data_IF_612841995532
#
_entry.id   IF_612841995532
#
_cell.length_a   1.000
_cell.length_b   1.000
_cell.length_c   1.000
_cell.angle_alpha   90.00
_cell.angle_beta   90.00
_cell.angle_gamma   90.00
#
_symmetry.space_group_name_H-M   'P 1'
#
loop_
_entity.id
_entity.type
_entity.pdbx_description
1 polymer ?
#
# COMPACT_ATOMS: atom_id res chain seq x y z
N UNK A 1 -20.50 27.08 -1.76
CA UNK A 1 -20.07 25.49 -1.48
C UNK A 1 -19.68 24.41 -1.86
N UNK A 2 -19.96 24.39 -3.16
CA UNK A 2 -19.69 22.90 -3.91
C UNK A 2 -18.16 22.46 -4.08
N UNK A 3 -17.52 23.26 -4.84
CA UNK A 3 -15.92 22.66 -5.17
C UNK A 3 -15.26 21.64 -3.79
N UNK A 4 -15.49 22.52 -2.39
CA UNK A 4 -14.83 21.59 -1.57
C UNK A 4 -15.44 20.11 -1.32
N UNK A 5 -16.68 20.12 -1.22
CA UNK A 5 -17.51 18.92 -1.82
C UNK A 5 -16.84 17.56 -2.87
N UNK A 6 -16.93 18.10 -4.07
CA UNK A 6 -16.26 17.58 -4.81
C UNK A 6 -14.79 16.97 -4.90
N UNK A 7 -13.93 17.89 -4.40
CA UNK A 7 -13.08 17.26 -4.01
C UNK A 7 -12.73 16.57 -2.88
N UNK A 8 -13.48 16.39 -2.14
CA UNK A 8 -13.47 15.34 -1.34
C UNK A 8 -13.52 14.13 -1.85
N UNK A 9 -14.89 14.02 -2.18
CA UNK A 9 -15.39 12.55 -2.80
C UNK A 9 -14.71 12.40 -3.99
N UNK A 10 -13.91 13.25 -4.76
CA UNK A 10 -12.96 12.15 -5.55
C UNK A 10 -11.32 12.08 -4.97
N UNK A 11 -11.42 12.41 -4.03
CA UNK A 11 -10.14 11.82 -3.00
C UNK A 11 -10.37 10.71 -2.38
N UNK A 12 -11.64 10.50 -2.12
CA UNK A 12 -12.23 9.02 -1.59
C UNK A 12 -12.21 8.16 -2.58
N UNK A 13 -12.69 8.49 -3.98
CA UNK A 13 -12.64 7.59 -5.07
C UNK A 13 -11.43 7.09 -5.33
N UNK A 14 -10.58 7.65 -5.33
CA UNK A 14 -9.26 7.32 -5.65
C UNK A 14 -8.76 6.37 -4.89
N UNK A 15 -8.51 6.78 -3.72
CA UNK A 15 -8.06 6.45 -2.61
C UNK A 15 -8.34 4.71 -2.73
N UNK A 16 -9.75 4.58 -2.75
CA UNK A 16 -10.80 3.34 -3.32
C UNK A 16 -9.91 2.53 -4.60
N UNK A 17 -10.01 3.00 -5.37
CA UNK A 17 -9.34 2.60 -6.54
C UNK A 17 -7.91 2.19 -6.72
N UNK A 18 -6.77 3.07 -5.62
CA UNK A 18 -5.88 2.75 -5.46
C UNK A 18 -5.66 1.40 -4.37
N UNK A 19 -6.61 1.38 -3.67
CA UNK A 19 -6.71 0.28 -2.46
C UNK A 19 -6.84 -0.53 -3.23
N UNK A 20 -8.18 -0.87 -3.95
CA UNK A 20 -8.35 -1.78 -4.99
C UNK A 20 -7.35 -2.75 -5.64
N UNK A 21 -6.47 -1.42 -6.71
CA UNK A 21 -5.75 -2.16 -7.57
C UNK A 21 -4.38 -3.31 -6.75
N UNK A 22 -4.11 -2.43 -5.21
CA UNK A 22 -3.32 -2.85 -4.92
C UNK A 22 -3.81 -4.25 -4.51
N UNK A 23 -4.72 -4.08 -3.60
CA UNK A 23 -5.32 -5.68 -3.02
C UNK A 23 -5.31 -6.55 -4.16
N UNK A 24 -5.77 -6.48 -5.55
CA UNK A 24 -5.24 -7.73 -6.62
C UNK A 24 -3.63 -7.79 -6.91
N UNK A 25 -3.19 -6.65 -6.71
CA UNK A 25 -1.28 -7.32 -7.34
C UNK A 25 -1.06 -7.97 -6.16
N UNK A 26 -1.40 -7.65 -5.10
CA UNK A 26 -0.74 -8.23 -3.67
C UNK A 26 -1.48 -9.75 -3.63
N UNK A 27 -2.73 -10.06 -4.02
CA UNK A 27 -3.35 -11.16 -4.03
C UNK A 27 -2.52 -12.14 -3.10
N UNK A 28 -2.61 -12.93 -2.28
CA UNK A 28 -1.99 -14.19 -2.16
C UNK A 28 -0.32 -14.38 -1.70
N UNK A 29 -0.09 -12.49 -1.23
CA UNK A 29 1.23 -12.38 -0.96
C UNK A 29 1.24 -12.01 0.41
N UNK A 30 -0.67 -11.12 0.91
CA UNK A 30 -0.31 -10.41 1.63
C UNK A 30 -2.38 -10.11 2.00
N UNK A 31 -2.62 -10.42 2.88
CA UNK A 31 -3.95 -9.80 3.37
C UNK A 31 -4.46 -8.51 2.77
N UNK A 32 -5.88 -8.35 2.33
CA UNK A 32 -6.21 -7.22 2.16
C UNK A 32 -6.27 -5.94 2.91
N UNK A 33 -6.31 -6.36 4.57
CA UNK A 33 -6.25 -5.14 5.63
C UNK A 33 -4.78 -4.70 5.66
N UNK A 34 -3.91 -5.81 5.31
CA UNK A 34 -2.66 -5.45 5.63
C UNK A 34 -2.33 -4.54 3.90
N UNK A 35 -2.49 -4.62 3.19
CA UNK A 35 -2.75 -3.76 1.78
C UNK A 35 -2.92 -2.05 2.23
N UNK A 36 -4.38 -2.03 2.47
CA UNK A 36 -5.16 -0.83 2.94
C UNK A 36 -4.30 -0.17 3.98
N UNK A 37 -4.69 -0.94 5.22
CA UNK A 37 -3.35 -0.12 6.40
C UNK A 37 -1.83 0.52 5.46
N UNK A 38 -1.09 -0.13 4.73
CA UNK A 38 0.17 0.65 3.98
C UNK A 38 -0.41 1.46 3.19
N UNK A 39 -1.37 1.46 2.34
CA UNK A 39 -1.75 2.86 1.89
C UNK A 39 -2.66 3.84 2.23
N UNK A 40 -3.02 3.70 3.31
CA UNK A 40 -3.60 4.66 4.79
C UNK A 40 -2.32 5.15 5.19
N UNK A 41 -1.25 4.57 5.35
CA UNK A 41 0.03 5.16 6.55
C UNK A 41 0.60 6.10 5.16
N UNK A 42 1.04 5.43 3.79
CA UNK A 42 1.38 6.32 2.66
C UNK A 42 0.88 7.30 2.91
N UNK A 43 -0.51 7.25 2.42
CA UNK A 43 -1.38 8.70 2.22
C UNK A 43 -0.91 9.73 2.81
N UNK A 44 -0.98 9.19 4.73
CA UNK A 44 -0.95 10.20 5.90
C UNK A 44 0.69 10.55 5.55
N UNK A 45 1.37 9.73 5.36
CA UNK A 45 2.87 10.62 5.30
C UNK A 45 2.95 11.81 4.39
N UNK A 46 2.90 10.70 2.78
CA UNK A 46 2.63 12.55 2.10
C UNK A 46 2.02 13.58 1.59
N UNK A 47 0.56 13.10 2.97
CA UNK A 47 0.05 14.44 3.19
C UNK A 47 0.57 15.30 4.14
N UNK A 48 1.09 14.88 5.02
CA UNK A 48 2.14 15.41 6.33
C UNK A 48 3.28 15.88 5.80
N UNK A 49 3.59 15.65 4.34
CA UNK A 49 5.38 16.06 3.75
C UNK A 49 4.38 17.03 2.60
N UNK A 50 3.07 17.53 2.79
CA UNK A 50 2.75 18.77 1.70
C UNK A 50 2.59 18.58 0.50
N UNK A 51 2.28 16.85 -0.09
CA UNK A 51 1.76 16.52 -1.43
C UNK A 51 0.38 17.03 -1.41
N UNK A 52 0.50 17.91 -2.60
CA UNK A 52 -0.96 18.80 -2.57
C UNK A 52 -1.24 18.16 -4.33
N UNK A 53 -0.64 18.02 -5.10
CA UNK A 53 -1.23 17.31 -6.68
C UNK A 53 -0.53 15.75 -6.88
N UNK A 54 -1.45 14.91 -7.68
CA UNK A 54 -0.98 13.69 -7.62
C UNK A 54 -1.00 12.73 -5.89
N UNK A 55 -1.62 12.91 -5.11
CA UNK A 55 -1.43 12.52 -3.90
C UNK A 55 -1.86 10.86 -4.26
N UNK A 56 -2.81 10.81 -4.90
CA UNK A 56 -3.40 9.11 -5.23
C UNK A 56 -2.22 8.58 -6.14
N UNK A 57 -1.81 9.11 -7.03
CA UNK A 57 -0.08 8.74 -7.70
C UNK A 57 0.62 8.34 -6.64
N UNK A 58 0.95 9.18 -6.10
CA UNK A 58 2.31 9.16 -5.19
C UNK A 58 2.22 8.00 -3.92
N UNK A 59 0.76 7.79 -3.57
CA UNK A 59 0.42 7.16 -2.67
C UNK A 59 0.31 5.74 -3.37
N UNK A 60 -0.24 5.52 -4.44
CA UNK A 60 0.27 4.00 -4.97
C UNK A 60 1.83 3.88 -5.18
N UNK A 61 2.36 4.27 -5.43
CA UNK A 61 3.94 4.36 -6.11
C UNK A 61 4.58 3.82 -4.46
N UNK A 62 4.58 4.87 -3.80
CA UNK A 62 5.06 4.96 -2.11
C UNK A 62 4.45 3.33 -1.33
N UNK A 63 3.19 2.64 -1.32
CA UNK A 63 2.53 1.79 -1.37
C UNK A 63 2.86 0.58 -1.81
N UNK A 64 2.83 0.13 -3.03
CA UNK A 64 3.22 -0.76 -3.58
C UNK A 64 4.70 -1.13 -3.53
N UNK A 65 6.21 0.50 -3.70
CA UNK A 65 7.03 -0.07 -2.93
C UNK A 65 7.37 -0.45 -1.83
N UNK A 66 6.64 -0.32 -0.89
CA UNK A 66 6.61 -1.01 0.72
C UNK A 66 5.82 -2.08 0.92
N UNK A 67 5.11 -2.64 -0.31
CA UNK A 67 4.50 -3.70 0.20
C UNK A 67 5.63 -5.03 -0.65
N UNK A 68 6.00 -4.66 -1.88
CA UNK A 68 6.94 -5.28 -2.60
C UNK A 68 8.37 -5.59 -2.23
N UNK A 69 9.05 -4.71 -1.11
CA UNK A 69 10.10 -4.98 -0.06
C UNK A 69 9.47 -6.19 1.22
N UNK A 70 8.39 -5.95 1.95
CA UNK A 70 7.56 -6.56 2.94
C UNK A 70 7.42 -8.28 1.95
N UNK A 71 6.98 -7.87 0.92
CA UNK A 71 6.88 -9.52 0.44
C UNK A 71 8.03 -9.92 -0.10
N UNK A 72 9.05 -9.54 -0.48
CA UNK A 72 10.61 -10.05 -0.22
C UNK A 72 11.37 -10.84 0.79
N UNK A 73 11.21 -9.78 1.58
CA UNK A 73 11.24 -9.81 3.48
C UNK A 73 10.86 -10.68 3.85
N UNK A 74 9.51 -11.14 3.29
CA UNK A 74 8.95 -12.41 3.97
C UNK A 74 9.01 -13.83 3.62
N UNK A 75 9.16 -13.48 2.41
CA UNK A 75 9.97 -14.74 1.58
C UNK A 75 11.32 -15.29 1.89
N UNK A 76 12.30 -14.00 1.89
CA UNK A 76 13.59 -14.36 2.15
C UNK A 76 13.46 -15.30 3.68
N UNK A 77 13.09 -14.51 4.73
CA UNK A 77 12.47 -15.17 6.05
C UNK A 77 12.28 -16.60 5.91
N UNK A 78 11.24 -16.87 5.09
CA UNK A 78 10.09 -18.27 5.07
C UNK A 78 11.94 -19.09 4.11
N UNK A 79 12.27 -18.95 3.71
CA UNK A 79 13.50 -19.51 3.21
C UNK A 79 14.29 -19.86 4.01
N UNK A 80 14.79 -18.86 4.84
CA UNK A 80 16.01 -19.01 6.01
C UNK A 80 15.65 -20.23 6.82
N UNK A 81 13.94 -20.24 7.15
CA UNK A 81 13.49 -21.14 8.18
C UNK A 81 13.59 -22.31 7.75
N UNK A 82 13.40 -22.70 6.05
CA UNK A 82 13.33 -23.78 5.34
C UNK A 82 14.45 -24.56 5.55
N UNK A 83 15.66 -23.84 4.98
CA UNK A 83 17.09 -23.66 5.14
C UNK A 83 17.76 -24.58 6.70
N UNK A 84 17.35 -24.03 7.91
CA UNK A 84 17.63 -23.97 9.42
C UNK A 84 16.80 -25.64 9.52
N UNK A 85 15.40 -25.69 9.44
CA UNK A 85 15.06 -26.80 9.67
C UNK A 85 15.48 -28.29 8.80
N UNK A 86 16.57 -28.23 7.68
CA UNK A 86 16.93 -29.27 7.02
C UNK A 86 17.92 -29.76 7.46
N UNK A 87 18.83 -28.72 8.31
CA UNK A 87 20.14 -28.96 8.83
C UNK A 87 20.43 -28.97 9.71
N UNK A 88 19.18 -28.62 10.68
CA UNK A 88 18.99 -29.71 12.39
C UNK A 88 18.48 -31.37 12.34
#
# INVERSE_FOLDING_TARGET
MGHTAMRVVDERRDLLEVGQRLVQEFRGRRCAGAVLSEVTICRAVLVRSGVRAGLAAATEAMARCRLQRRAEADAAEELARRRAARVG
#
